data_IF_591768985768
#
_entry.id   IF_591768985768
#
_cell.length_a   1.000
_cell.length_b   1.000
_cell.length_c   1.000
_cell.angle_alpha   90.00
_cell.angle_beta   90.00
_cell.angle_gamma   90.00
#
_symmetry.space_group_name_H-M   'P 1'
#
loop_
_entity.id
_entity.type
_entity.pdbx_description
1 polymer ?
#
# COMPACT_ATOMS: atom_id res chain seq x y z
N UNK A 1 51.18 -19.15 46.33
CA UNK A 1 49.83 -19.21 46.69
C UNK A 1 49.59 -21.07 46.39
N UNK A 2 49.08 -21.50 47.41
CA UNK A 2 48.07 -23.06 47.45
C UNK A 2 47.20 -23.63 46.06
N UNK A 3 47.54 -24.72 45.52
CA UNK A 3 46.60 -25.29 44.69
C UNK A 3 45.20 -25.63 45.71
N UNK A 4 44.37 -26.63 45.09
CA UNK A 4 43.77 -27.34 45.46
C UNK A 4 42.66 -27.68 44.36
N UNK A 5 42.37 -29.23 44.23
CA UNK A 5 41.65 -29.96 42.95
C UNK A 5 40.29 -30.18 43.87
N UNK A 6 39.05 -29.99 43.08
CA UNK A 6 37.83 -31.00 43.09
C UNK A 6 36.89 -31.23 42.45
N UNK A 7 36.05 -32.46 42.15
CA UNK A 7 34.51 -32.51 41.24
C UNK A 7 33.85 -32.69 42.60
N UNK A 8 32.45 -32.95 42.77
CA UNK A 8 31.43 -33.75 41.62
C UNK A 8 29.99 -33.19 41.16
N UNK A 9 28.82 -33.06 40.76
CA UNK A 9 28.56 -34.63 40.62
C UNK A 9 26.79 -34.70 39.82
N UNK A 10 25.93 -35.48 40.10
CA UNK A 10 25.11 -35.61 39.78
C UNK A 10 23.71 -35.45 40.92
N UNK A 11 22.94 -34.90 40.47
CA UNK A 11 21.53 -36.11 39.83
C UNK A 11 19.67 -35.66 39.81
N UNK A 12 19.43 -35.87 38.18
CA UNK A 12 18.08 -36.76 38.04
C UNK A 12 16.64 -36.21 38.37
N UNK A 13 15.94 -35.72 37.77
CA UNK A 13 14.22 -36.33 37.45
C UNK A 13 13.31 -35.63 38.46
N UNK A 14 12.17 -35.30 38.28
CA UNK A 14 11.00 -36.13 37.48
C UNK A 14 10.15 -35.12 37.07
N UNK A 15 9.01 -35.55 36.07
CA UNK A 15 7.78 -35.76 36.08
C UNK A 15 6.83 -34.02 35.97
N UNK A 16 5.71 -34.35 34.68
CA UNK A 16 4.59 -33.62 34.45
C UNK A 16 3.31 -33.54 35.34
N UNK A 17 2.41 -32.84 35.66
CA UNK A 17 1.51 -32.42 34.00
C UNK A 17 0.64 -31.05 34.59
N UNK A 18 1.10 -30.22 32.70
CA UNK A 18 -0.18 -29.49 32.36
C UNK A 18 -1.58 -29.02 32.79
N UNK A 19 -1.77 -27.85 33.23
CA UNK A 19 -2.66 -26.92 32.64
C UNK A 19 -2.33 -25.72 31.62
N UNK A 20 -2.89 -25.40 30.26
CA UNK A 20 -4.15 -25.60 29.89
C UNK A 20 -4.52 -24.10 29.45
N UNK A 21 -4.12 -23.72 28.07
CA UNK A 21 -4.23 -22.77 27.28
C UNK A 21 -3.81 -22.67 26.02
N UNK A 22 -4.46 -23.32 25.33
CA UNK A 22 -3.89 -23.93 23.93
C UNK A 22 -4.89 -22.66 23.09
N UNK A 23 -4.09 -22.03 22.83
CA UNK A 23 -4.48 -20.23 21.94
C UNK A 23 -4.08 -21.48 20.69
N UNK A 24 -5.70 -22.13 20.27
CA UNK A 24 -5.57 -22.96 19.10
C UNK A 24 -5.76 -21.98 18.07
N UNK A 25 -4.36 -21.26 17.16
CA UNK A 25 -4.37 -20.65 15.71
C UNK A 25 -5.04 -21.73 14.85
N UNK A 26 -6.44 -21.20 14.52
CA UNK A 26 -7.12 -21.46 13.71
C UNK A 26 -6.82 -20.66 12.44
N UNK A 27 -5.51 -20.98 11.60
CA UNK A 27 -6.18 -20.49 10.49
C UNK A 27 -6.88 -20.48 9.62
N UNK A 28 -7.71 -19.57 9.78
CA UNK A 28 -8.63 -19.14 9.20
C UNK A 28 -8.84 -19.38 7.71
N UNK A 29 -9.00 -20.29 7.08
CA UNK A 29 -8.87 -20.46 5.39
C UNK A 29 -10.22 -19.78 4.93
N UNK A 30 -9.22 -18.60 4.42
CA UNK A 30 -9.74 -17.54 3.57
C UNK A 30 -10.59 -17.73 2.70
N UNK A 31 -11.65 -17.87 3.03
CA UNK A 31 -13.21 -18.08 2.07
C UNK A 31 -13.18 -17.49 0.93
N UNK A 32 -13.36 -17.94 0.01
CA UNK A 32 -13.91 -17.40 -1.41
C UNK A 32 -14.84 -16.30 -1.20
N UNK A 33 -15.46 -15.65 -2.52
CA UNK A 33 -16.60 -14.74 -2.19
C UNK A 33 -17.78 -15.79 -2.59
N UNK A 34 -18.94 -15.42 -2.00
CA UNK A 34 -20.25 -16.22 -2.14
C UNK A 34 -20.72 -15.93 -3.44
N UNK A 35 -20.52 -15.27 -4.20
CA UNK A 35 -20.79 -14.82 -5.70
C UNK A 35 -20.32 -15.24 -6.61
N UNK A 36 -21.52 -15.82 -7.27
CA UNK A 36 -21.47 -17.06 -8.11
C UNK A 36 -20.43 -16.86 -9.33
N UNK A 37 -19.20 -17.67 -9.45
CA UNK A 37 -18.18 -17.21 -10.54
C UNK A 37 -16.97 -16.32 -9.98
N UNK A 38 -17.19 -15.85 -8.82
CA UNK A 38 -15.87 -14.72 -7.82
C UNK A 38 -15.12 -15.53 -7.82
N UNK A 39 -14.27 -15.50 -8.42
CA UNK A 39 -12.49 -16.45 -7.52
C UNK A 39 -11.77 -15.06 -6.67
N UNK A 40 -12.61 -13.92 -6.07
CA UNK A 40 -11.65 -13.65 -5.41
C UNK A 40 -12.13 -13.97 -3.91
N UNK A 41 -10.86 -13.85 -3.18
CA UNK A 41 -11.34 -13.76 -1.51
C UNK A 41 -12.44 -12.72 -0.68
N UNK A 42 -12.80 -13.35 0.07
CA UNK A 42 -13.51 -12.74 0.63
C UNK A 42 -13.13 -12.33 2.08
N UNK A 43 -13.39 -10.77 2.27
CA UNK A 43 -12.83 -9.88 3.71
C UNK A 43 -13.81 -9.91 4.15
N UNK A 44 -14.76 -9.92 4.10
CA UNK A 44 -16.08 -10.09 5.41
C UNK A 44 -17.64 -10.32 4.77
N UNK A 45 -18.14 -10.79 5.70
CA UNK A 45 -19.68 -11.41 5.20
C UNK A 45 -19.63 -12.07 3.96
N UNK A 46 -18.47 -13.55 3.94
CA UNK A 46 -18.34 -13.96 2.95
C UNK A 46 -18.22 -12.93 1.09
N UNK A 47 -18.15 -11.85 1.00
CA UNK A 47 -18.13 -10.79 -0.06
C UNK A 47 -16.94 -10.50 -0.29
N UNK A 48 -16.01 -10.23 -1.43
CA UNK A 48 -14.40 -9.56 -2.01
C UNK A 48 -15.48 -8.42 -1.73
N UNK A 49 -13.82 -7.46 -1.92
CA UNK A 49 -13.98 -5.90 -1.56
C UNK A 49 -15.35 -5.74 -2.38
N UNK A 50 -15.35 -5.67 -4.15
CA UNK A 50 -16.20 -5.13 -4.98
C UNK A 50 -17.59 -5.78 -4.66
N UNK A 51 -17.52 -7.19 -4.41
CA UNK A 51 -18.88 -7.43 -3.76
C UNK A 51 -19.84 -6.97 -2.36
N UNK A 52 -19.23 -6.26 -1.84
CA UNK A 52 -19.82 -5.77 -0.51
C UNK A 52 -18.62 -5.88 0.43
N UNK A 53 -17.37 -6.60 0.73
CA UNK A 53 -17.00 -7.28 1.72
C UNK A 53 -15.54 -5.89 1.70
N UNK A 54 -15.57 -4.89 1.50
CA UNK A 54 -14.81 -3.55 2.11
C UNK A 54 -15.80 -2.69 2.98
N UNK A 55 -15.34 -2.21 4.12
CA UNK A 55 -16.14 -1.20 4.60
C UNK A 55 -16.36 -0.19 3.69
N UNK A 56 -17.74 0.95 4.35
CA UNK A 56 -18.51 1.71 3.60
C UNK A 56 -17.66 2.86 3.96
N UNK A 57 -18.05 4.36 3.15
CA UNK A 57 -18.27 5.44 3.66
C UNK A 57 -18.95 5.88 4.54
N UNK A 58 -19.12 6.43 5.68
CA UNK A 58 -20.24 6.47 6.52
C UNK A 58 -20.84 8.04 6.34
N UNK A 59 -20.24 8.71 5.07
CA UNK A 59 -21.14 9.80 4.70
C UNK A 59 -22.44 9.38 3.74
N UNK A 60 -23.51 10.34 4.33
CA UNK A 60 -24.59 9.78 3.48
C UNK A 60 -24.93 9.53 2.36
N UNK A 61 -25.35 8.52 1.49
CA UNK A 61 -25.64 8.74 0.21
C UNK A 61 -24.13 8.08 -0.74
N UNK A 62 -23.37 7.73 0.45
CA UNK A 62 -21.95 7.73 -0.20
C UNK A 62 -21.76 6.09 -0.12
N UNK A 63 -21.60 5.50 -2.17
CA UNK A 63 -21.62 4.21 -2.04
C UNK A 63 -19.97 3.57 -1.91
N UNK A 64 -18.52 4.71 -1.85
CA UNK A 64 -17.42 4.59 -2.28
C UNK A 64 -16.73 3.95 -1.13
N UNK A 65 -15.57 2.74 -0.88
CA UNK A 65 -14.98 2.26 0.15
C UNK A 65 -14.48 3.10 0.59
N UNK A 66 -14.29 2.43 2.16
CA UNK A 66 -13.35 3.59 2.91
C UNK A 66 -12.36 3.06 3.17
N UNK A 67 -11.35 4.25 3.35
CA UNK A 67 -9.69 4.28 3.38
C UNK A 67 -9.20 4.05 4.64
N UNK A 68 -9.95 5.72 5.48
CA UNK A 68 -9.58 5.91 7.04
C UNK A 68 -10.81 6.69 7.99
N UNK A 69 -10.76 6.14 9.02
CA UNK A 69 -11.80 6.62 9.95
C UNK A 69 -13.10 7.00 9.15
N UNK A 70 -13.70 5.33 8.69
CA UNK A 70 -14.92 4.99 8.31
C UNK A 70 -15.12 5.95 6.91
N UNK A 71 -14.32 6.57 6.34
CA UNK A 71 -14.57 7.67 5.20
C UNK A 71 -14.18 7.44 4.14
N UNK A 72 -14.04 7.78 3.24
CA UNK A 72 -13.61 7.55 1.97
C UNK A 72 -12.57 8.63 2.00
N UNK A 73 -11.77 8.35 0.67
CA UNK A 73 -10.86 9.92 0.08
C UNK A 73 -11.05 11.16 0.13
N UNK A 74 -12.37 11.12 -0.42
CA UNK A 74 -13.38 12.18 -0.81
C UNK A 74 -13.66 12.88 0.31
N UNK A 75 -14.33 12.04 1.49
CA UNK A 75 -15.10 12.46 2.47
C UNK A 75 -14.08 12.59 3.74
N UNK A 76 -12.91 12.74 3.46
CA UNK A 76 -11.64 12.74 4.56
C UNK A 76 -11.33 11.62 5.51
N UNK A 77 -11.54 10.40 4.66
CA UNK A 77 -10.59 9.34 4.29
C UNK A 77 -9.29 9.33 4.17
N UNK A 78 -8.47 10.56 4.52
CA UNK A 78 -7.26 10.92 4.55
C UNK A 78 -6.64 11.75 5.45
N UNK A 79 -5.58 11.79 5.86
CA UNK A 79 -4.93 12.41 6.69
C UNK A 79 -3.85 13.65 5.53
N UNK A 80 -3.52 15.20 6.53
CA UNK A 80 -3.70 16.16 5.83
C UNK A 80 -1.98 15.75 6.20
N UNK A 81 -1.12 16.78 5.22
CA UNK A 81 0.56 16.52 5.23
C UNK A 81 1.00 17.03 6.65
N UNK A 82 2.17 16.58 7.08
CA UNK A 82 2.62 16.86 8.37
C UNK A 82 3.54 18.14 7.88
N UNK A 83 3.87 18.84 6.61
CA UNK A 83 4.53 19.95 6.03
C UNK A 83 3.71 21.02 7.09
N UNK A 84 4.27 22.31 7.68
CA UNK A 84 3.68 23.17 8.16
C UNK A 84 2.46 24.32 7.16
N UNK A 85 1.84 24.48 7.82
CA UNK A 85 0.38 25.10 7.10
C UNK A 85 0.31 24.51 5.41
N UNK A 86 0.45 23.54 5.22
CA UNK A 86 0.54 22.63 3.65
C UNK A 86 -1.31 21.83 4.26
N UNK A 87 -2.24 22.92 3.74
CA UNK A 87 -3.42 22.11 4.24
C UNK A 87 -3.70 20.74 2.27
N UNK A 88 -2.32 20.22 1.78
CA UNK A 88 -2.66 19.38 0.87
C UNK A 88 -2.92 17.71 1.91
N UNK A 89 -3.80 16.47 0.65
CA UNK A 89 -3.95 15.14 1.63
C UNK A 89 -2.59 14.74 1.56
N UNK A 90 -2.34 13.76 2.56
CA UNK A 90 -1.02 13.00 2.44
C UNK A 90 -1.03 12.08 1.48
N UNK A 91 0.22 11.13 1.48
CA UNK A 91 -0.33 10.20 0.16
C UNK A 91 0.77 9.10 1.47
N UNK A 92 2.15 9.12 1.45
CA UNK A 92 2.62 8.13 2.10
C UNK A 92 3.43 8.63 2.95
N UNK A 93 3.83 7.94 4.39
CA UNK A 93 4.62 8.82 5.33
C UNK A 93 4.01 9.98 6.29
N UNK A 94 2.71 10.62 5.77
CA UNK A 94 2.27 11.39 6.50
C UNK A 94 2.66 13.08 5.40
N UNK A 95 3.03 12.89 3.98
CA UNK A 95 3.46 14.08 3.37
C UNK A 95 2.51 13.80 1.95
N UNK A 96 2.45 14.75 1.36
CA UNK A 96 1.85 14.83 0.03
C UNK A 96 2.61 15.11 -1.22
N UNK A 97 2.76 15.16 -2.57
CA UNK A 97 3.39 14.39 -3.19
C UNK A 97 4.66 15.69 -3.26
N UNK A 98 4.75 16.90 -2.96
CA UNK A 98 5.48 17.94 -3.13
C UNK A 98 6.41 17.79 -1.92
N UNK A 99 5.49 17.32 -0.55
CA UNK A 99 6.48 17.17 0.89
C UNK A 99 8.04 15.52 1.02
N UNK A 100 7.64 14.66 -0.03
CA UNK A 100 8.42 13.73 0.16
C UNK A 100 7.35 12.62 0.47
N UNK A 101 6.13 12.60 0.15
CA UNK A 101 4.89 11.61 -0.14
C UNK A 101 4.78 10.70 -1.47
N UNK A 102 5.79 10.85 -2.56
CA UNK A 102 5.93 10.16 -3.75
C UNK A 102 6.93 9.43 -3.31
N UNK A 103 7.03 8.28 -4.51
CA UNK A 103 8.14 7.81 -4.50
C UNK A 103 9.22 8.21 -5.23
N UNK A 104 10.53 8.16 -4.29
CA UNK A 104 11.87 8.63 -5.01
C UNK A 104 12.10 7.60 -6.36
N UNK A 105 12.82 8.70 -7.41
CA UNK A 105 12.92 7.76 -8.48
C UNK A 105 13.96 6.62 -8.29
N UNK A 106 14.37 5.71 -8.96
CA UNK A 106 14.91 4.03 -8.95
C UNK A 106 16.26 4.47 -9.55
N UNK A 107 16.60 5.14 -9.67
CA UNK A 107 17.81 6.00 -10.01
C UNK A 107 19.16 6.27 -9.06
N UNK A 108 20.13 5.80 -9.17
CA UNK A 108 21.14 6.10 -7.96
C UNK A 108 21.29 7.48 -7.75
N UNK A 109 21.65 7.83 -6.39
CA UNK A 109 21.62 9.57 -6.10
C UNK A 109 20.48 10.19 -6.42
N UNK A 110 19.77 9.67 -7.56
CA UNK A 110 18.61 10.86 -7.23
C UNK A 110 17.21 11.14 -6.67
N UNK A 111 17.27 12.26 -5.67
CA UNK A 111 16.17 12.63 -4.87
C UNK A 111 15.04 13.08 -5.40
N UNK A 112 14.37 13.33 -6.91
CA UNK A 112 13.96 13.74 -7.77
C UNK A 112 12.43 12.30 -7.06
N UNK A 113 11.27 12.71 -7.24
CA UNK A 113 10.36 12.28 -7.40
C UNK A 113 10.41 11.45 -8.62
N UNK A 114 9.03 10.12 -8.62
CA UNK A 114 9.01 9.12 -9.75
C UNK A 114 7.82 9.40 -10.10
N UNK A 115 7.70 9.59 -11.54
CA UNK A 115 6.53 9.62 -12.21
C UNK A 115 6.00 7.92 -12.49
N UNK A 116 4.93 8.04 -13.90
CA UNK A 116 4.90 6.63 -13.78
C UNK A 116 6.23 6.07 -14.07
N UNK A 117 6.03 4.70 -14.10
CA UNK A 117 7.09 3.71 -14.35
C UNK A 117 8.50 3.77 -13.15
N UNK A 118 8.49 4.31 -12.09
CA UNK A 118 9.49 4.61 -10.90
C UNK A 118 10.36 5.37 -11.55
N UNK A 119 10.73 5.77 -12.23
CA UNK A 119 11.68 6.83 -12.88
C UNK A 119 11.39 7.80 -12.35
N UNK A 120 11.79 9.28 -12.81
CA UNK A 120 11.71 10.73 -12.38
C UNK A 120 11.70 11.16 -14.03
N UNK A 121 10.88 12.16 -14.29
CA UNK A 121 10.99 12.62 -15.92
C UNK A 121 12.13 12.57 -16.35
N UNK A 122 13.55 13.58 -15.71
CA UNK A 122 14.44 13.20 -16.53
C UNK A 122 15.32 11.51 -17.03
N UNK A 123 14.83 10.48 -16.18
CA UNK A 123 15.37 9.48 -16.50
C UNK A 123 14.52 8.58 -16.55
N UNK A 124 13.70 9.10 -17.70
CA UNK A 124 12.64 8.19 -18.73
C UNK A 124 11.18 7.62 -17.80
N UNK A 125 10.89 8.52 -16.78
CA UNK A 125 9.30 8.10 -16.05
C UNK A 125 8.36 8.79 -16.84
N UNK A 126 7.20 8.84 -16.58
CA UNK A 126 6.20 9.33 -17.43
C UNK A 126 6.04 9.28 -18.82
N UNK A 127 4.56 9.06 -19.11
CA UNK A 127 4.11 8.86 -20.40
C UNK A 127 5.30 9.86 -21.40
N UNK A 128 5.51 9.73 -22.86
CA UNK A 128 5.84 10.60 -23.86
C UNK A 128 4.96 10.60 -24.97
N UNK A 129 5.39 11.11 -25.72
CA UNK A 129 4.68 11.75 -26.96
C UNK A 129 4.41 10.11 -28.02
N UNK A 130 3.39 9.95 -28.53
CA UNK A 130 3.41 8.76 -29.27
C UNK A 130 4.23 9.25 -30.60
N UNK A 131 4.23 10.44 -30.69
CA UNK A 131 4.53 10.98 -32.26
C UNK A 131 6.07 10.47 -32.58
N UNK A 132 6.42 9.34 -33.49
CA UNK A 132 7.95 9.75 -33.32
C UNK A 132 9.00 10.50 -33.70
N UNK A 133 10.20 10.45 -32.79
CA UNK A 133 10.82 11.31 -32.53
C UNK A 133 10.53 12.56 -31.52
N UNK A 134 9.36 12.46 -31.07
CA UNK A 134 8.43 13.37 -29.77
C UNK A 134 8.61 13.21 -27.76
N UNK A 135 10.36 13.29 -28.01
CA UNK A 135 10.32 13.46 -26.39
C UNK A 135 9.67 14.10 -25.20
N UNK A 136 8.61 14.86 -25.84
CA UNK A 136 7.65 15.92 -25.31
C UNK A 136 6.68 15.12 -24.42
N UNK A 137 6.52 15.70 -22.91
CA UNK A 137 5.43 14.73 -22.02
C UNK A 137 3.94 14.80 -23.24
N UNK A 138 3.41 13.35 -22.76
CA UNK A 138 2.00 13.48 -23.21
C UNK A 138 1.09 12.96 -21.91
N UNK A 139 -0.23 12.92 -22.46
CA UNK A 139 -1.22 13.14 -21.50
C UNK A 139 -1.82 11.98 -22.30
N UNK A 140 -3.06 11.06 -21.26
CA UNK A 140 -4.35 10.43 -21.63
C UNK A 140 -5.13 11.32 -22.81
N UNK A 141 -5.52 12.20 -22.02
CA UNK A 141 -6.87 13.16 -22.50
C UNK A 141 -6.42 13.37 -23.94
N UNK A 142 -5.10 13.19 -24.51
CA UNK A 142 -4.86 13.98 -25.76
C UNK A 142 -4.12 12.65 -26.46
N UNK A 143 -4.65 10.87 -26.04
CA UNK A 143 -4.12 9.50 -26.89
C UNK A 143 -2.88 9.27 -26.39
N UNK A 144 -2.12 9.52 -25.53
CA UNK A 144 -0.64 9.99 -25.25
C UNK A 144 0.11 10.43 -26.39
N UNK A 145 -0.29 11.57 -26.61
CA UNK A 145 -0.27 12.97 -27.44
C UNK A 145 0.25 13.96 -26.83
N UNK A 146 1.38 14.67 -26.74
CA UNK A 146 2.02 16.06 -26.75
C UNK A 146 0.51 17.23 -26.76
N UNK A 147 0.65 18.16 -26.20
CA UNK A 147 -0.31 19.04 -26.11
C UNK A 147 0.32 19.98 -27.59
N UNK A 148 1.17 19.84 -28.11
CA UNK A 148 1.46 19.91 -29.36
C UNK A 148 0.54 19.46 -30.87
N UNK A 149 0.49 17.69 -30.41
CA UNK A 149 0.10 16.76 -31.03
C UNK A 149 -1.36 16.33 -30.70
N UNK A 150 -1.67 16.78 -30.37
CA UNK A 150 -3.48 16.47 -29.90
C UNK A 150 -4.24 16.26 -30.61
N UNK A 151 -3.80 16.78 -31.92
CA UNK A 151 -4.20 16.74 -33.44
C UNK A 151 -4.37 14.93 -33.81
N UNK A 152 -3.23 14.18 -33.57
CA UNK A 152 -2.77 13.07 -34.04
C UNK A 152 -3.87 12.11 -33.19
N UNK A 153 -4.51 12.59 -32.07
CA UNK A 153 -5.50 11.39 -31.59
C UNK A 153 -7.00 11.85 -31.89
N UNK A 154 -6.75 11.57 -33.47
CA UNK A 154 -8.21 11.15 -34.16
C UNK A 154 -9.09 9.91 -33.92
#
# INVERSE_FOLDING_TARGET
MSGGTSSEGESSDTDSPKTGSSSSSHKKKTRLCKEKGCTSLAVSRRSCVRHGGGSRCTFEGCTNGAKLRNRCFQHGGSTICLAAGCNSKAKRYGYCWSHGGGRICSHDGCVKVAAQGGSCWAHGGGNRCKLEGCSKRSYQKYGYYCKAHSTYNV
#
